data_IF_610691366450
#
_entry.id   IF_610691366450
#
_cell.length_a   1.000
_cell.length_b   1.000
_cell.length_c   1.000
_cell.angle_alpha   90.00
_cell.angle_beta   90.00
_cell.angle_gamma   90.00
#
_symmetry.space_group_name_H-M   'P 1'
#
loop_
_entity.id
_entity.type
_entity.pdbx_description
1 polymer ?
#
# COMPACT_ATOMS: atom_id res chain seq x y z
N UNK A 1 32.48 -13.44 28.41
CA UNK A 1 32.47 -14.02 27.15
C UNK A 1 31.10 -14.24 26.49
N UNK A 2 29.98 -13.11 26.25
CA UNK A 2 28.87 -13.50 25.43
C UNK A 2 28.00 -11.68 25.66
N UNK A 3 28.44 -11.39 24.77
CA UNK A 3 27.73 -9.88 24.81
C UNK A 3 28.11 -8.86 23.36
N UNK A 4 28.72 -9.91 22.14
CA UNK A 4 28.80 -9.95 20.88
C UNK A 4 27.92 -10.21 19.74
N UNK A 5 27.05 -11.19 19.83
CA UNK A 5 26.35 -11.59 18.97
C UNK A 5 24.65 -10.76 18.57
N UNK A 6 24.24 -10.04 19.48
CA UNK A 6 23.06 -9.36 18.99
C UNK A 6 22.57 -7.96 18.50
N UNK A 7 24.33 -7.29 18.83
CA UNK A 7 24.53 -5.96 18.20
C UNK A 7 24.88 -6.52 16.44
N UNK A 8 25.22 -7.69 16.18
CA UNK A 8 25.23 -7.87 14.14
C UNK A 8 24.29 -8.75 13.73
N UNK A 9 23.20 -9.13 14.58
CA UNK A 9 21.76 -8.89 13.59
C UNK A 9 20.70 -7.83 13.57
N UNK A 10 21.05 -6.89 14.60
CA UNK A 10 20.43 -5.83 14.15
C UNK A 10 20.76 -4.51 12.65
N UNK A 11 22.24 -5.15 12.08
CA UNK A 11 23.00 -3.83 11.24
C UNK A 11 22.44 -5.12 9.70
N UNK A 12 22.12 -6.11 9.72
CA UNK A 12 21.55 -6.59 8.63
C UNK A 12 19.95 -6.57 8.55
N UNK A 13 19.16 -6.41 9.33
CA UNK A 13 17.75 -5.52 9.25
C UNK A 13 17.52 -4.16 8.79
N UNK A 14 18.52 -3.15 9.07
CA UNK A 14 18.90 -1.77 8.42
C UNK A 14 19.02 -1.80 6.71
N UNK A 15 19.86 -3.02 6.54
CA UNK A 15 20.75 -3.42 5.09
C UNK A 15 19.32 -3.09 4.25
N UNK A 16 18.06 -4.30 4.59
CA UNK A 16 17.05 -4.54 3.86
C UNK A 16 15.83 -3.61 3.37
N UNK A 17 16.31 -2.41 3.79
CA UNK A 17 15.68 -1.43 3.85
C UNK A 17 16.19 0.41 2.76
N UNK A 18 16.45 -0.30 1.50
CA UNK A 18 17.20 0.66 0.91
C UNK A 18 16.09 1.80 0.33
N UNK A 19 16.56 3.46 0.65
CA UNK A 19 15.35 4.73 -0.05
C UNK A 19 14.92 4.22 -1.20
N UNK A 20 13.39 4.45 -1.62
CA UNK A 20 13.22 4.59 -2.43
C UNK A 20 13.64 5.05 -4.09
N UNK A 21 14.12 4.41 -5.09
CA UNK A 21 14.47 4.75 -6.02
C UNK A 21 14.02 5.08 -7.21
N UNK A 22 14.01 6.15 -7.64
CA UNK A 22 13.25 6.59 -9.01
C UNK A 22 13.50 5.98 -10.15
N UNK A 23 12.19 5.11 -10.36
CA UNK A 23 11.87 4.05 -11.88
C UNK A 23 11.97 5.01 -12.93
N UNK A 24 13.21 4.38 -13.98
CA UNK A 24 13.10 4.20 -15.36
C UNK A 24 12.50 3.38 -16.00
N UNK A 25 11.42 3.57 -16.75
CA UNK A 25 10.45 2.18 -17.14
C UNK A 25 11.26 1.58 -18.63
N UNK A 26 11.66 0.17 -18.26
CA UNK A 26 11.60 -0.81 -19.18
C UNK A 26 10.59 -2.07 -19.46
N UNK A 27 9.85 -0.93 -20.79
CA UNK A 27 9.00 -2.24 -21.51
C UNK A 27 9.47 -3.26 -22.07
N UNK A 28 9.12 -4.58 -21.90
CA UNK A 28 9.41 -5.83 -22.98
C UNK A 28 8.03 -6.46 -23.01
N UNK A 29 7.97 -6.51 -24.77
CA UNK A 29 7.04 -7.15 -25.73
C UNK A 29 6.59 -8.96 -25.03
N UNK A 30 5.15 -8.81 -25.20
CA UNK A 30 4.72 -10.27 -24.77
C UNK A 30 4.52 -10.48 -26.67
N UNK A 31 4.55 -12.03 -26.26
CA UNK A 31 3.79 -12.70 -27.81
C UNK A 31 2.49 -13.14 -27.20
N UNK A 32 1.59 -13.75 -28.38
CA UNK A 32 0.31 -14.00 -27.88
C UNK A 32 0.15 -15.63 -27.80
N UNK A 33 -1.07 -15.67 -27.01
CA UNK A 33 -1.19 -17.30 -26.92
C UNK A 33 -2.39 -17.87 -27.49
N UNK A 34 -2.44 -18.78 -28.60
CA UNK A 34 -2.79 -19.85 -29.54
C UNK A 34 -3.68 -20.38 -28.62
N UNK A 35 -5.24 -20.69 -28.47
CA UNK A 35 -5.72 -21.54 -27.99
C UNK A 35 -5.83 -22.82 -28.65
N UNK A 36 -5.46 -23.80 -28.22
CA UNK A 36 -6.08 -25.12 -29.02
C UNK A 36 -7.42 -26.34 -27.98
N UNK A 37 -8.41 -25.92 -29.30
CA UNK A 37 -9.40 -26.77 -29.02
C UNK A 37 -9.22 -28.46 -28.77
N UNK A 38 -9.89 -29.59 -28.75
CA UNK A 38 -9.57 -30.78 -28.85
C UNK A 38 -10.82 -31.63 -29.15
N UNK A 39 -10.52 -32.16 -30.71
CA UNK A 39 -10.73 -32.85 -31.19
C UNK A 39 -11.36 -34.50 -31.49
N UNK A 40 -12.05 -35.03 -30.74
CA UNK A 40 -11.91 -36.68 -31.12
C UNK A 40 -12.58 -37.06 -31.91
N UNK A 41 -11.42 -38.20 -32.75
CA UNK A 41 -11.63 -39.00 -33.83
C UNK A 41 -11.90 -40.54 -33.17
N UNK A 42 -12.59 -41.34 -33.86
CA UNK A 42 -12.99 -42.52 -33.19
C UNK A 42 -12.70 -43.61 -34.21
N UNK A 43 -11.73 -44.30 -34.01
CA UNK A 43 -11.18 -45.63 -34.59
C UNK A 43 -11.16 -46.46 -34.36
N UNK A 44 -12.40 -47.57 -34.68
CA UNK A 44 -12.38 -49.08 -34.53
C UNK A 44 -11.68 -50.14 -35.51
N UNK A 45 -11.07 -51.00 -34.63
CA UNK A 45 -10.61 -52.12 -35.67
C UNK A 45 -10.64 -53.48 -34.68
N UNK A 46 -10.79 -54.45 -35.33
CA UNK A 46 -11.67 -55.59 -35.00
C UNK A 46 -9.90 -56.67 -34.78
N UNK A 47 -10.19 -57.89 -33.38
CA UNK A 47 -9.30 -58.73 -33.15
C UNK A 47 -8.77 -59.86 -34.33
N UNK A 48 -7.84 -59.99 -34.28
CA UNK A 48 -7.23 -61.60 -34.39
C UNK A 48 -5.69 -61.51 -33.43
N UNK A 49 -5.17 -62.70 -33.41
CA UNK A 49 -4.73 -62.88 -32.30
C UNK A 49 -3.45 -63.46 -32.54
N UNK A 50 -1.85 -63.15 -32.03
CA UNK A 50 -0.87 -64.01 -32.06
C UNK A 50 0.06 -63.65 -30.66
N UNK A 51 0.61 -64.74 -29.79
CA UNK A 51 1.61 -64.59 -28.87
C UNK A 51 2.72 -64.72 -29.21
N UNK A 52 3.98 -64.10 -28.84
CA UNK A 52 5.15 -64.94 -27.61
C UNK A 52 5.65 -64.05 -26.28
N UNK A 53 5.58 -64.70 -25.52
CA UNK A 53 6.06 -64.48 -23.71
C UNK A 53 7.17 -64.00 -24.03
N UNK A 54 7.89 -63.02 -22.99
CA UNK A 54 8.64 -62.76 -22.26
C UNK A 54 9.01 -61.25 -22.10
N UNK A 55 8.96 -60.15 -20.97
CA UNK A 55 9.43 -60.20 -20.00
C UNK A 55 8.57 -58.87 -19.70
N UNK A 56 7.79 -58.68 -18.28
CA UNK A 56 7.43 -58.13 -17.41
C UNK A 56 9.36 -57.13 -17.08
N UNK A 57 9.27 -55.99 -17.96
CA UNK A 57 9.41 -54.90 -17.49
C UNK A 57 8.07 -54.05 -16.52
N UNK A 58 8.38 -53.97 -15.56
CA UNK A 58 8.06 -52.64 -14.95
C UNK A 58 7.00 -51.96 -15.42
N UNK A 59 6.00 -51.07 -15.06
CA UNK A 59 5.31 -50.28 -15.83
C UNK A 59 6.28 -48.78 -15.58
N UNK A 60 6.80 -48.03 -16.43
CA UNK A 60 7.07 -47.12 -15.79
C UNK A 60 6.23 -46.09 -15.13
N UNK A 61 6.89 -45.46 -13.95
CA UNK A 61 6.18 -44.77 -12.77
C UNK A 61 5.19 -43.72 -13.85
N UNK A 62 4.39 -44.19 -13.61
CA UNK A 62 3.07 -43.26 -14.36
C UNK A 62 2.73 -42.01 -13.49
N UNK A 63 3.08 -42.37 -12.27
CA UNK A 63 2.62 -41.46 -11.27
C UNK A 63 3.69 -39.94 -10.93
N UNK A 64 4.57 -39.79 -11.89
CA UNK A 64 5.03 -38.68 -11.70
C UNK A 64 5.71 -37.64 -12.64
N UNK A 65 4.22 -37.39 -13.66
CA UNK A 65 5.07 -37.34 -14.81
C UNK A 65 4.14 -35.72 -15.24
N UNK A 66 2.68 -34.98 -13.94
CA UNK A 66 2.30 -34.38 -13.31
C UNK A 66 3.15 -32.70 -13.64
N UNK A 67 3.67 -32.23 -14.46
CA UNK A 67 3.87 -30.97 -14.20
C UNK A 67 3.01 -29.26 -14.74
N UNK A 68 3.62 -28.51 -13.43
CA UNK A 68 2.55 -27.18 -13.72
C UNK A 68 3.25 -26.18 -14.25
N UNK A 69 2.62 -25.36 -14.81
CA UNK A 69 3.64 -23.80 -15.63
C UNK A 69 3.40 -23.06 -14.17
N UNK A 70 4.62 -22.50 -13.96
CA UNK A 70 4.52 -21.12 -13.03
C UNK A 70 4.62 -19.71 -13.77
N UNK A 71 3.10 -19.44 -13.50
CA UNK A 71 2.79 -18.23 -13.49
C UNK A 71 3.65 -16.89 -13.50
N UNK A 72 4.38 -17.01 -12.99
CA UNK A 72 6.02 -15.45 -13.58
C UNK A 72 6.86 -16.16 -14.13
N UNK A 73 7.53 -16.96 -14.09
CA UNK A 73 8.51 -17.34 -15.36
C UNK A 73 8.16 -18.30 -16.15
N UNK A 74 7.14 -18.90 -16.40
CA UNK A 74 6.80 -19.71 -17.35
C UNK A 74 7.66 -21.10 -17.31
N UNK A 75 7.88 -21.71 -16.41
CA UNK A 75 9.01 -22.52 -15.91
C UNK A 75 8.16 -23.70 -15.65
N UNK A 76 7.83 -25.10 -16.49
CA UNK A 76 7.47 -26.81 -16.13
C UNK A 76 7.80 -26.79 -14.50
N UNK A 77 7.47 -27.21 -13.45
CA UNK A 77 7.52 -27.79 -12.57
C UNK A 77 6.68 -28.58 -11.77
N UNK A 78 7.28 -29.54 -11.26
CA UNK A 78 6.43 -30.58 -10.32
C UNK A 78 4.99 -29.92 -9.19
N UNK A 79 4.67 -30.71 -8.90
CA UNK A 79 3.80 -29.61 -7.55
C UNK A 79 4.24 -29.46 -6.63
N UNK A 80 5.38 -30.57 -5.96
CA UNK A 80 6.08 -30.34 -4.52
C UNK A 80 6.97 -29.42 -4.77
N UNK A 81 7.25 -28.55 -6.07
CA UNK A 81 7.93 -27.48 -6.06
C UNK A 81 7.54 -26.49 -6.36
N UNK A 82 6.58 -26.21 -6.13
CA UNK A 82 6.09 -24.60 -5.99
C UNK A 82 3.70 -24.63 -5.06
N UNK A 83 3.30 -23.61 -5.08
CA UNK A 83 2.28 -23.63 -4.94
C UNK A 83 0.86 -22.96 -5.36
N UNK A 84 -0.39 -23.64 -5.31
CA UNK A 84 -1.05 -23.21 -5.80
C UNK A 84 -1.67 -21.77 -5.44
N UNK A 85 -1.40 -21.03 -6.07
CA UNK A 85 -1.82 -19.40 -4.96
C UNK A 85 -2.97 -19.22 -4.90
N UNK A 86 -3.61 -19.65 -6.09
CA UNK A 86 -5.08 -19.14 -6.03
C UNK A 86 -5.67 -20.59 -6.76
N UNK A 87 -7.44 -20.31 -7.58
CA UNK A 87 -7.86 -21.25 -8.03
C UNK A 87 -7.03 -21.84 -9.14
N UNK A 88 -6.73 -21.03 -9.95
CA UNK A 88 -6.08 -20.59 -11.30
C UNK A 88 -4.67 -20.46 -11.81
N UNK A 89 -4.03 -20.58 -10.77
CA UNK A 89 -2.10 -19.87 -10.83
C UNK A 89 -1.63 -20.73 -9.52
N UNK A 90 -0.27 -21.41 -10.24
CA UNK A 90 0.66 -22.33 -9.33
C UNK A 90 1.62 -21.03 -9.97
N UNK A 91 2.78 -20.96 -8.73
CA UNK A 91 3.74 -20.55 -8.45
C UNK A 91 4.75 -21.41 -8.34
N UNK A 92 5.99 -21.53 -8.99
CA UNK A 92 7.17 -22.04 -8.07
C UNK A 92 7.83 -21.59 -6.92
N UNK A 93 8.32 -22.45 -6.42
CA UNK A 93 8.67 -22.03 -5.07
C UNK A 93 9.95 -20.51 -4.83
N UNK A 94 10.44 -20.79 -5.97
CA UNK A 94 11.56 -19.60 -6.54
C UNK A 94 10.44 -18.58 -6.79
N UNK A 95 9.90 -18.21 -7.36
CA UNK A 95 8.98 -17.03 -7.73
C UNK A 95 8.16 -16.76 -6.48
N UNK A 96 7.99 -17.74 -5.33
CA UNK A 96 7.12 -17.56 -4.53
C UNK A 96 7.79 -16.69 -3.33
N UNK A 97 9.06 -16.95 -3.04
CA UNK A 97 9.90 -16.11 -2.50
C UNK A 97 10.06 -14.63 -2.99
N UNK A 98 10.52 -14.45 -3.96
CA UNK A 98 10.93 -13.46 -4.78
C UNK A 98 9.73 -12.79 -4.40
N UNK A 99 8.43 -12.85 -5.02
CA UNK A 99 7.17 -12.41 -4.52
C UNK A 99 6.76 -11.40 -3.00
N UNK A 100 8.23 -12.55 -2.25
CA UNK A 100 7.58 -11.86 -0.43
C UNK A 100 8.99 -10.55 -0.69
N UNK A 101 9.84 -10.92 -1.18
CA UNK A 101 11.12 -10.21 -1.34
C UNK A 101 10.60 -8.80 -1.79
N UNK A 102 10.33 -8.88 -3.24
CA UNK A 102 9.40 -7.84 -3.76
C UNK A 102 8.27 -6.88 -3.09
N UNK A 103 7.51 -7.57 -2.05
CA UNK A 103 6.96 -6.92 -1.53
C UNK A 103 7.31 -6.14 -0.29
N UNK A 104 8.86 -6.52 0.25
CA UNK A 104 9.06 -5.71 1.24
C UNK A 104 9.50 -4.73 1.12
N UNK A 105 10.17 -4.25 -0.20
CA UNK A 105 10.98 -3.19 -1.24
C UNK A 105 9.81 -1.96 -1.50
N UNK A 106 8.79 -2.16 -1.80
CA UNK A 106 7.76 -1.31 -2.58
C UNK A 106 6.16 -1.92 -1.61
N UNK A 107 5.61 -0.35 -0.60
CA UNK A 107 4.50 -0.77 0.07
C UNK A 107 3.32 -0.73 -0.92
N UNK A 108 3.93 -0.63 -2.15
CA UNK A 108 2.41 -0.72 -3.42
C UNK A 108 2.40 -2.17 -3.76
N UNK A 109 3.52 -2.79 -3.75
CA UNK A 109 3.82 -3.63 -4.11
C UNK A 109 3.26 -4.45 -2.91
N UNK A 110 2.69 -4.25 -1.90
CA UNK A 110 2.60 -5.28 -0.56
C UNK A 110 0.75 -5.19 -0.42
N UNK A 111 0.56 -6.73 -0.09
CA UNK A 111 1.19 -7.66 0.24
C UNK A 111 1.19 -8.17 -1.35
N UNK A 112 2.30 -9.57 -1.19
CA UNK A 112 2.72 -10.51 -2.01
C UNK A 112 1.66 -11.12 -2.67
N UNK A 113 1.35 -11.15 -3.60
CA UNK A 113 -0.40 -11.91 -4.32
C UNK A 113 -0.48 -12.33 -5.55
N UNK A 114 -1.45 -13.25 -5.41
CA UNK A 114 -1.22 -13.72 -6.83
C UNK A 114 -2.55 -12.67 -7.23
N UNK A 115 -4.17 -13.77 -7.82
CA UNK A 115 -5.28 -12.79 -7.90
C UNK A 115 -5.74 -12.18 -6.21
N UNK A 116 -5.09 -12.81 -5.46
CA UNK A 116 -5.30 -12.34 -3.96
C UNK A 116 -4.13 -12.51 -2.97
N UNK A 117 -4.16 -11.88 -2.00
CA UNK A 117 -3.05 -11.75 -1.31
C UNK A 117 -2.60 -13.25 -0.77
N UNK A 118 -1.21 -13.99 -0.95
CA UNK A 118 -1.00 -14.94 -1.01
C UNK A 118 -0.93 -14.96 0.99
N UNK A 119 -1.78 -16.12 1.39
CA UNK A 119 -1.47 -16.85 2.52
C UNK A 119 -0.74 -17.35 3.10
N UNK A 120 -0.09 -16.94 4.25
CA UNK A 120 1.07 -17.23 4.48
C UNK A 120 1.43 -18.73 5.15
N UNK A 121 0.55 -19.48 5.65
CA UNK A 121 0.45 -21.17 5.98
C UNK A 121 0.44 -21.68 4.71
N UNK A 122 0.38 -21.18 3.68
CA UNK A 122 0.47 -21.86 2.34
C UNK A 122 1.70 -21.51 1.65
N UNK A 123 3.15 -20.85 2.18
CA UNK A 123 4.10 -20.60 1.75
C UNK A 123 5.05 -20.56 2.91
N UNK A 124 4.86 -20.69 4.40
CA UNK A 124 5.84 -20.18 5.29
C UNK A 124 7.18 -21.03 5.32
N UNK A 125 6.71 -22.37 4.91
CA UNK A 125 7.94 -23.56 4.82
C UNK A 125 9.04 -23.09 3.60
N UNK A 126 8.67 -22.02 3.30
CA UNK A 126 9.44 -21.60 1.41
C UNK A 126 10.18 -20.13 2.31
N UNK A 127 9.45 -19.36 3.27
CA UNK A 127 10.30 -18.23 3.72
C UNK A 127 10.95 -18.39 4.78
N UNK A 128 12.64 -17.92 4.89
CA UNK A 128 13.73 -17.75 6.23
C UNK A 128 12.68 -17.11 7.33
N UNK A 129 13.04 -17.30 8.38
CA UNK A 129 13.15 -16.77 9.31
C UNK A 129 13.22 -15.17 9.79
N UNK A 130 13.92 -14.29 8.76
CA UNK A 130 14.62 -13.22 8.80
C UNK A 130 12.97 -12.18 7.92
N UNK A 131 12.76 -13.68 6.53
CA UNK A 131 11.90 -12.95 5.86
C UNK A 131 10.41 -13.28 6.22
N UNK A 132 10.40 -14.01 7.22
CA UNK A 132 8.83 -13.83 7.78
C UNK A 132 8.78 -12.85 8.85
N UNK A 133 9.53 -12.50 9.46
CA UNK A 133 9.84 -11.63 10.49
C UNK A 133 9.74 -10.43 10.35
N UNK A 134 10.89 -9.82 8.82
CA UNK A 134 10.42 -8.71 7.97
C UNK A 134 8.98 -8.69 7.24
N UNK A 135 8.94 -9.41 6.99
CA UNK A 135 7.34 -9.24 6.13
C UNK A 135 6.49 -8.47 7.25
N UNK A 136 6.58 -10.05 8.29
CA UNK A 136 5.37 -9.61 9.25
C UNK A 136 5.65 -7.78 9.80
N UNK A 137 6.71 -7.70 10.27
CA UNK A 137 7.11 -6.02 10.50
C UNK A 137 6.28 -4.86 9.10
N UNK A 138 6.52 -5.36 8.51
CA UNK A 138 6.28 -4.62 6.77
C UNK A 138 4.31 -4.69 7.14
N UNK A 139 3.72 -6.00 6.83
CA UNK A 139 2.28 -5.88 6.84
C UNK A 139 1.78 -4.90 8.65
N UNK A 140 2.72 -5.25 9.63
CA UNK A 140 2.09 -4.31 10.72
C UNK A 140 1.90 -2.33 9.81
N UNK A 141 2.81 -2.35 9.39
CA UNK A 141 2.83 -0.83 8.81
C UNK A 141 1.77 -0.72 8.12
N UNK A 142 1.75 -1.57 7.22
CA UNK A 142 0.68 -1.41 5.80
C UNK A 142 -0.52 -1.21 6.31
N UNK A 143 -1.38 -2.13 7.01
CA UNK A 143 -2.17 -2.46 8.13
C UNK A 143 -2.57 -1.20 8.74
N UNK A 144 -1.64 -0.62 9.24
CA UNK A 144 -1.95 0.42 9.84
C UNK A 144 -2.17 1.71 9.22
N UNK A 145 -3.66 2.49 9.57
CA UNK A 145 -3.77 3.51 8.67
C UNK A 145 -2.77 4.77 8.67
N UNK A 146 -2.55 5.43 7.43
CA UNK A 146 -1.62 5.90 6.91
C UNK A 146 -1.44 7.26 8.11
N UNK A 147 -2.80 7.39 8.29
CA UNK A 147 -2.82 9.14 9.23
C UNK A 147 -2.02 9.01 10.81
N UNK A 148 -2.00 7.13 10.81
CA UNK A 148 -1.73 6.54 12.47
C UNK A 148 -0.22 6.22 12.29
N UNK A 149 0.56 6.19 11.15
CA UNK A 149 1.51 5.62 10.63
C UNK A 149 2.56 6.68 12.14
N UNK A 150 3.35 6.08 12.29
CA UNK A 150 5.04 7.18 12.66
C UNK A 150 5.85 6.25 12.53
N UNK A 151 7.10 7.17 12.04
CA UNK A 151 8.15 6.37 11.90
C UNK A 151 9.33 7.50 12.82
N UNK A 152 10.37 6.79 13.16
CA UNK A 152 11.47 6.99 13.93
C UNK A 152 12.03 8.86 13.39
N UNK A 153 11.74 9.58 13.71
CA UNK A 153 12.39 10.74 13.21
C UNK A 153 13.12 11.03 13.38
N UNK A 154 14.75 10.06 13.81
CA UNK A 154 15.90 9.90 13.31
C UNK A 154 16.57 9.93 11.88
N UNK A 155 16.88 10.66 11.34
CA UNK A 155 17.60 10.41 9.95
C UNK A 155 17.71 9.23 9.29
N UNK A 156 18.68 8.79 10.12
CA UNK A 156 19.52 7.53 10.08
C UNK A 156 18.34 6.15 10.48
N UNK A 157 17.48 6.40 11.13
CA UNK A 157 16.83 4.69 11.33
C UNK A 157 15.27 5.02 11.07
N UNK A 158 14.76 5.73 10.82
CA UNK A 158 13.19 5.91 9.46
C UNK A 158 12.25 5.18 10.25
N UNK A 159 12.49 3.96 10.77
CA UNK A 159 11.71 2.54 11.10
C UNK A 159 10.12 3.41 11.45
N UNK A 160 9.74 2.10 11.19
CA UNK A 160 7.91 2.33 11.18
C UNK A 160 8.04 1.84 12.92
N UNK A 161 7.33 3.02 13.67
CA UNK A 161 7.31 2.31 15.05
C UNK A 161 5.81 2.30 15.01
N UNK A 162 5.29 1.01 15.82
CA UNK A 162 3.93 0.35 15.96
C UNK A 162 3.45 0.96 17.10
N UNK A 163 1.59 1.43 17.00
CA UNK A 163 0.77 1.88 18.07
C UNK A 163 0.75 1.35 19.26
N UNK A 164 1.42 0.08 19.35
CA UNK A 164 1.80 -0.66 21.32
C UNK A 164 3.00 0.01 21.56
N UNK A 165 3.90 0.86 20.48
CA UNK A 165 4.71 1.58 21.48
C UNK A 165 4.38 3.29 21.69
N UNK A 166 3.35 3.31 21.54
CA UNK A 166 2.68 4.84 21.73
C UNK A 166 2.72 4.62 23.48
N UNK A 167 3.08 5.87 24.14
CA UNK A 167 3.09 6.61 25.26
C UNK A 167 1.89 7.47 25.43
N UNK A 168 0.80 7.30 25.92
CA UNK A 168 -0.38 8.24 26.05
C UNK A 168 -0.86 8.39 27.39
N UNK A 169 0.53 8.34 28.65
CA UNK A 169 0.09 9.18 29.72
C UNK A 169 0.06 10.29 30.08
N UNK A 170 0.50 11.29 28.69
CA UNK A 170 0.11 12.99 28.72
C UNK A 170 -1.17 13.14 28.38
N UNK A 171 -1.80 13.57 29.04
CA UNK A 171 -3.04 13.94 28.38
C UNK A 171 -2.88 15.34 27.52
N UNK A 172 -1.81 15.62 27.07
CA UNK A 172 -1.21 16.78 25.98
C UNK A 172 -0.59 16.20 24.44
N UNK A 173 0.20 15.35 25.19
CA UNK A 173 1.08 14.77 23.97
C UNK A 173 0.89 13.06 24.16
N UNK A 174 1.23 12.26 22.77
CA UNK A 174 1.30 10.91 22.52
C UNK A 174 2.70 10.92 22.00
N UNK A 175 3.67 10.01 22.70
CA UNK A 175 5.09 9.67 22.68
C UNK A 175 5.13 8.18 21.64
N UNK A 176 6.10 8.44 20.85
CA UNK A 176 6.27 6.89 20.04
C UNK A 176 7.84 6.69 20.59
N UNK A 177 7.90 5.48 21.22
CA UNK A 177 9.57 4.81 21.43
C UNK A 177 9.72 4.72 20.46
N UNK A 178 11.30 4.46 19.84
CA UNK A 178 11.76 3.69 18.62
C UNK A 178 12.58 2.70 19.67
N UNK A 179 12.69 2.04 19.08
CA UNK A 179 13.96 0.64 19.38
C UNK A 179 15.57 1.58 19.31
N UNK A 180 15.81 2.41 18.86
CA UNK A 180 16.99 2.96 19.04
C UNK A 180 17.10 4.58 20.12
N UNK A 181 16.09 4.21 20.86
CA UNK A 181 16.04 5.43 22.04
C UNK A 181 15.45 6.64 21.28
N UNK A 182 15.33 7.16 20.22
CA UNK A 182 14.89 8.27 19.59
C UNK A 182 13.39 8.20 19.87
N UNK A 183 12.53 9.22 20.16
CA UNK A 183 11.30 9.13 20.66
C UNK A 183 10.79 10.42 19.44
N UNK A 184 9.78 9.72 18.99
CA UNK A 184 8.59 10.75 18.12
C UNK A 184 7.49 11.41 18.54
N UNK A 185 6.53 12.59 18.53
CA UNK A 185 5.56 12.99 18.42
C UNK A 185 4.58 12.42 17.64
N UNK A 186 3.39 11.50 18.07
CA UNK A 186 2.76 10.98 16.85
C UNK A 186 1.88 12.35 17.06
N UNK A 187 1.69 13.59 16.95
CA UNK A 187 0.67 14.28 16.61
C UNK A 187 1.70 15.05 15.29
N UNK A 188 2.84 15.06 15.31
CA UNK A 188 3.24 16.53 14.19
C UNK A 188 4.59 15.84 13.87
N UNK A 189 4.45 14.42 14.06
CA UNK A 189 5.86 13.54 13.79
C UNK A 189 7.13 13.63 13.79
N UNK A 190 7.25 15.27 14.51
CA UNK A 190 9.13 15.59 14.82
C UNK A 190 9.49 14.90 16.17
N UNK A 191 11.00 15.52 15.96
CA UNK A 191 11.10 14.70 17.06
C UNK A 191 10.93 15.28 18.52
N UNK A 192 10.45 14.56 19.54
CA UNK A 192 10.13 14.60 20.58
C UNK A 192 10.93 15.36 21.83
N UNK A 193 10.64 16.64 22.12
CA UNK A 193 11.74 17.55 23.20
C UNK A 193 11.41 17.22 24.18
N UNK A 194 10.48 16.12 24.48
CA UNK A 194 10.49 16.14 26.09
C UNK A 194 9.31 17.67 26.62
N UNK A 195 9.54 18.51 27.89
CA UNK A 195 8.62 19.12 28.12
C UNK A 195 8.92 20.52 27.62
N UNK A 196 9.36 20.93 26.92
CA UNK A 196 9.40 21.84 26.15
C UNK A 196 9.22 21.73 24.79
N UNK A 197 8.79 20.03 24.36
CA UNK A 197 8.16 20.17 23.02
C UNK A 197 6.68 21.06 22.42
N UNK A 198 6.97 21.54 21.75
CA UNK A 198 5.35 22.33 21.06
C UNK A 198 5.02 21.90 19.87
N UNK A 199 3.91 21.40 19.34
CA UNK A 199 3.49 20.74 18.49
C UNK A 199 2.90 22.01 17.41
N UNK A 200 3.99 22.31 17.03
CA UNK A 200 3.61 23.70 15.86
C UNK A 200 2.24 22.93 14.94
N UNK A 201 1.22 23.72 14.62
CA UNK A 201 0.25 23.23 14.38
C UNK A 201 0.10 23.31 12.94
N UNK A 202 0.01 22.37 12.35
CA UNK A 202 0.39 22.13 10.93
C UNK A 202 -0.71 22.97 10.05
N UNK A 203 -1.74 23.40 10.79
CA UNK A 203 -2.57 24.48 10.10
C UNK A 203 -1.98 25.85 9.65
N UNK A 204 -0.83 26.25 10.17
CA UNK A 204 -0.06 27.46 9.54
C UNK A 204 0.32 27.19 8.01
N UNK A 205 -0.53 27.95 7.10
CA UNK A 205 0.44 27.72 5.84
C UNK A 205 1.90 27.67 5.23
N UNK A 206 2.63 26.33 5.01
CA UNK A 206 4.02 26.79 4.99
C UNK A 206 4.44 28.73 4.04
N UNK A 207 5.55 29.12 3.78
CA UNK A 207 5.98 29.79 3.62
C UNK A 207 6.27 29.90 2.36
N UNK A 208 6.66 28.86 2.03
CA UNK A 208 7.30 28.37 0.55
C UNK A 208 6.20 27.87 0.12
N UNK A 209 4.28 27.76 0.22
CA UNK A 209 3.46 27.60 -0.60
C UNK A 209 2.92 28.66 -1.43
N UNK A 210 2.70 29.05 -2.40
CA UNK A 210 1.78 30.11 -2.99
C UNK A 210 0.44 30.31 -2.58
N UNK A 211 0.71 31.98 -2.80
CA UNK A 211 -0.91 32.27 -2.17
C UNK A 211 -2.19 31.59 -2.99
N UNK A 212 -3.48 31.41 -2.54
CA UNK A 212 -4.42 30.81 -3.49
C UNK A 212 -4.73 31.62 -3.92
N UNK A 213 -5.11 30.94 -5.50
CA UNK A 213 -5.83 31.96 -6.51
C UNK A 213 -6.59 30.61 -7.65
N UNK A 214 -7.27 31.22 -8.58
CA UNK A 214 -8.33 30.58 -9.58
C UNK A 214 -7.10 29.66 -10.03
N UNK A 215 -6.18 29.98 -10.06
CA UNK A 215 -5.10 29.21 -10.72
C UNK A 215 -4.43 28.19 -9.96
N UNK A 216 -4.25 28.83 -8.70
CA UNK A 216 -3.10 27.85 -7.80
C UNK A 216 -4.42 27.41 -6.51
N UNK A 217 -4.71 26.26 -6.84
CA UNK A 217 -6.32 25.86 -5.62
C UNK A 217 -5.27 25.15 -4.95
N UNK A 218 -4.87 25.62 -3.75
CA UNK A 218 -4.10 24.67 -2.93
C UNK A 218 -4.74 24.52 -1.50
N UNK A 219 -5.02 23.39 -0.50
CA UNK A 219 -5.93 23.34 0.62
C UNK A 219 -5.09 22.18 1.52
N UNK A 220 -5.17 22.17 2.90
CA UNK A 220 -5.20 21.16 3.50
C UNK A 220 -6.29 19.64 3.11
N UNK A 221 -5.71 18.57 3.16
CA UNK A 221 -6.83 17.54 3.48
C UNK A 221 -7.20 17.50 4.88
N UNK A 222 -8.29 17.40 4.77
CA UNK A 222 -9.13 17.30 6.78
C UNK A 222 -9.03 15.76 6.70
N UNK A 223 -8.76 15.14 6.54
CA UNK A 223 -7.89 14.06 6.90
C UNK A 223 -6.39 13.60 7.18
N UNK A 224 -5.54 14.11 6.64
CA UNK A 224 -4.47 14.29 7.33
C UNK A 224 -3.35 15.46 7.35
N UNK A 225 -4.53 16.32 6.94
CA UNK A 225 -3.54 17.71 6.62
C UNK A 225 -2.54 18.45 5.75
N UNK A 226 -2.29 17.06 4.74
CA UNK A 226 -1.32 16.91 3.90
C UNK A 226 -2.09 18.28 2.57
N UNK A 227 -1.30 19.22 2.45
CA UNK A 227 -0.99 20.52 1.27
C UNK A 227 -0.86 19.84 -0.32
N UNK A 228 -2.26 19.50 -0.45
CA UNK A 228 -2.62 19.14 -2.15
C UNK A 228 -3.15 20.40 -2.76
N UNK A 229 -2.26 20.16 -3.95
CA UNK A 229 -2.84 21.30 -5.24
C UNK A 229 -4.05 20.39 -5.99
N UNK A 230 -4.74 21.20 -6.80
CA UNK A 230 -6.22 20.98 -7.38
C UNK A 230 -5.81 21.82 -8.31
N UNK A 231 -5.64 21.12 -9.37
CA UNK A 231 -5.26 22.12 -10.74
C UNK A 231 -6.60 21.85 -11.22
N UNK A 232 -7.43 21.10 -12.23
CA UNK A 232 -8.29 21.05 -12.92
C UNK A 232 -9.24 19.82 -13.03
N UNK A 233 -10.15 19.97 -12.78
CA UNK A 233 -10.95 18.37 -12.27
C UNK A 233 -12.37 19.22 -11.49
N UNK A 234 -13.03 18.24 -11.15
CA UNK A 234 -13.99 18.62 -9.91
C UNK A 234 -14.01 18.80 -9.29
N UNK A 235 -14.82 19.14 -8.28
CA UNK A 235 -14.29 19.24 -6.61
C UNK A 235 -14.34 17.95 -5.88
N UNK A 236 -14.57 17.00 -6.38
CA UNK A 236 -14.13 15.11 -5.51
C UNK A 236 -12.58 15.41 -5.50
N UNK A 237 -12.26 15.33 -4.50
CA UNK A 237 -11.17 14.64 -4.71
C UNK A 237 -10.94 13.79 -3.41
N UNK A 238 -9.73 12.68 -3.99
CA UNK A 238 -9.62 11.69 -3.29
C UNK A 238 -8.00 12.07 -2.59
N UNK A 239 -7.47 12.40 -1.35
CA UNK A 239 -6.38 12.53 -0.86
C UNK A 239 -4.98 11.12 -1.75
N UNK A 240 -3.88 11.75 -1.99
CA UNK A 240 -3.09 10.80 -2.69
C UNK A 240 -2.18 10.22 -1.73
N UNK A 241 -2.52 10.59 -0.39
CA UNK A 241 -1.66 10.19 0.72
C UNK A 241 -2.81 9.74 1.67
N UNK A 242 -3.85 9.97 2.44
CA UNK A 242 -4.65 9.18 3.16
C UNK A 242 -5.63 8.40 2.67
N UNK A 243 -5.83 9.04 1.10
CA UNK A 243 -6.89 8.25 0.24
C UNK A 243 -8.73 8.84 0.72
N UNK A 244 -8.49 9.76 2.03
CA UNK A 244 -9.95 9.89 2.05
C UNK A 244 -10.44 11.24 0.61
N UNK A 245 -11.88 11.02 0.44
CA UNK A 245 -12.51 11.78 -0.29
C UNK A 245 -13.33 12.50 0.06
N UNK A 246 -13.13 13.69 -0.35
CA UNK A 246 -13.91 14.84 0.44
C UNK A 246 -14.14 16.01 -0.86
N UNK A 247 -15.20 16.58 -0.34
CA UNK A 247 -15.80 18.22 -1.78
C UNK A 247 -14.54 18.90 -1.19
N UNK A 248 -13.67 19.54 -2.35
CA UNK A 248 -12.58 20.83 -2.29
C UNK A 248 -13.03 21.67 -1.78
N UNK A 249 -14.34 22.12 -1.79
CA UNK A 249 -14.97 23.86 -1.23
C UNK A 249 -15.26 23.30 0.08
N UNK A 250 -15.86 22.65 0.34
CA UNK A 250 -16.60 22.35 1.76
C UNK A 250 -16.33 21.66 3.06
N UNK A 251 -15.11 21.23 2.44
CA UNK A 251 -13.92 19.86 2.91
C UNK A 251 -14.67 19.25 4.03
N UNK A 252 -15.93 18.55 3.19
CA UNK A 252 -16.61 17.58 4.09
C UNK A 252 -16.70 16.02 3.63
N UNK A 253 -16.59 15.04 3.90
CA UNK A 253 -16.34 13.56 3.60
C UNK A 253 -16.97 13.76 2.57
N UNK A 254 -16.73 13.12 1.33
CA UNK A 254 -17.30 12.37 0.01
C UNK A 254 -18.27 11.61 0.43
N UNK A 255 -19.79 11.80 0.02
CA UNK A 255 -20.38 10.57 0.65
C UNK A 255 -20.97 10.31 -0.67
N UNK A 256 -21.23 8.91 -1.79
CA UNK A 256 -21.92 8.44 -2.75
C UNK A 256 -23.19 8.54 -2.72
N UNK A 257 -23.88 8.57 -1.79
CA UNK A 257 -25.20 9.20 -1.59
C UNK A 257 -25.87 10.62 -2.19
N UNK A 258 -24.78 11.67 -1.65
CA UNK A 258 -24.87 12.97 -1.33
C UNK A 258 -24.13 13.34 -3.12
N UNK A 259 -23.48 12.71 -3.53
CA UNK A 259 -23.17 13.37 -4.97
C UNK A 259 -22.32 14.94 -4.66
N UNK A 260 -22.27 15.75 -5.80
CA UNK A 260 -21.75 16.85 -6.15
C UNK A 260 -21.61 17.85 -4.61
N UNK A 261 -22.43 17.99 -3.65
CA UNK A 261 -22.81 18.05 -2.27
C UNK A 261 -23.56 19.71 -3.19
N UNK A 262 -24.26 19.56 -4.45
CA UNK A 262 -25.19 20.88 -4.95
C UNK A 262 -25.86 21.14 -4.02
N UNK A 263 -26.62 20.05 -3.34
CA UNK A 263 -27.86 20.46 -2.27
C UNK A 263 -27.08 21.73 -1.40
N UNK A 264 -26.28 21.69 -0.59
CA UNK A 264 -25.21 22.06 -0.27
C UNK A 264 -25.14 23.48 -0.65
N UNK A 265 -25.20 23.65 -1.74
CA UNK A 265 -24.69 25.06 -2.16
C UNK A 265 -22.83 24.51 -3.13
N UNK A 266 -22.34 23.28 -2.87
CA UNK A 266 -20.85 23.19 -3.37
C UNK A 266 -21.31 23.54 -5.18
N UNK A 267 -20.76 24.45 -5.60
CA UNK A 267 -20.42 23.99 -7.51
C UNK A 267 -19.58 22.25 -7.95
N UNK A 268 -20.21 22.02 -8.62
CA UNK A 268 -19.55 20.57 -9.40
C UNK A 268 -17.74 21.26 -9.82
N UNK A 269 -17.43 22.34 -10.05
CA UNK A 269 -16.44 22.73 -10.67
C UNK A 269 -15.79 23.77 -10.51
N UNK A 270 -14.03 24.08 -9.84
CA UNK A 270 -13.86 25.27 -10.13
C UNK A 270 -14.44 25.72 -8.70
N UNK A 271 -14.68 27.41 -8.27
CA UNK A 271 -14.94 28.08 -7.41
C UNK A 271 -15.90 28.60 -7.12
N UNK A 272 -16.74 28.77 -5.99
CA UNK A 272 -17.89 29.75 -6.02
C UNK A 272 -17.72 30.61 -7.01
N UNK A 273 -18.91 30.80 -7.47
CA UNK A 273 -19.57 32.10 -8.85
C UNK A 273 -18.70 33.33 -7.97
N UNK A 274 -19.63 33.85 -6.40
CA UNK A 274 -19.23 34.70 -5.98
C UNK A 274 -17.90 35.62 -5.56
N UNK A 275 -17.14 34.44 -5.75
CA UNK A 275 -16.07 34.14 -5.19
C UNK A 275 -16.13 34.45 -3.39
N UNK A 276 -14.97 34.42 -2.88
CA UNK A 276 -14.48 35.14 -1.68
C UNK A 276 -14.03 36.40 -0.80
N UNK A 277 -14.00 36.61 -0.02
CA UNK A 277 -14.22 37.78 0.39
C UNK A 277 -12.08 38.34 0.71
N UNK A 278 -11.76 39.15 1.49
CA UNK A 278 -10.70 39.49 1.72
C UNK A 278 -10.04 38.67 3.17
N UNK A 279 -10.82 38.33 3.86
CA UNK A 279 -11.05 36.96 5.02
C UNK A 279 -11.16 35.92 4.60
N UNK A 280 -11.14 35.33 2.99
CA UNK A 280 -11.29 34.18 2.64
C UNK A 280 -12.31 33.65 2.53
N UNK A 281 -13.56 34.20 3.62
CA UNK A 281 -14.97 33.76 3.11
C UNK A 281 -15.16 33.47 1.92
N UNK A 282 -16.74 33.09 1.99
CA UNK A 282 -17.54 32.97 0.39
C UNK A 282 -18.38 33.89 0.79
N UNK A 283 -18.54 34.65 -0.15
CA UNK A 283 -19.40 35.18 -0.58
C UNK A 283 -20.98 35.09 -0.62
N UNK A 284 -21.24 34.47 -1.17
CA UNK A 284 -22.23 33.78 -0.54
C UNK A 284 -23.21 33.17 0.12
N UNK A 285 -24.41 33.43 0.73
CA UNK A 285 -24.93 32.62 1.80
C UNK A 285 -24.67 32.10 3.28
N UNK A 286 -23.92 30.99 2.49
CA UNK A 286 -23.30 29.80 3.11
C UNK A 286 -22.00 30.59 3.64
N UNK A 287 -21.04 31.42 3.17
CA UNK A 287 -20.09 32.14 4.08
C UNK A 287 -19.18 30.89 4.47
N UNK A 288 -18.48 30.04 3.74
CA UNK A 288 -17.58 29.29 4.40
C UNK A 288 -16.50 29.83 3.79
N UNK A 289 -15.45 29.81 5.39
CA UNK A 289 -14.00 29.82 4.98
C UNK A 289 -13.45 28.81 3.90
N UNK A 290 -12.70 29.46 3.11
CA UNK A 290 -11.87 28.65 1.94
C UNK A 290 -11.26 27.36 1.90
N UNK A 291 -10.35 27.63 3.45
CA UNK A 291 -9.29 26.54 4.11
C UNK A 291 -9.74 25.89 4.63
N UNK A 292 -10.57 26.41 5.83
CA UNK A 292 -10.85 25.56 6.57
C UNK A 292 -12.26 24.67 6.52
N UNK A 293 -13.40 25.32 5.84
CA UNK A 293 -14.72 24.80 5.46
C UNK A 293 -15.70 25.36 6.24
N UNK A 294 -15.31 26.32 7.60
CA UNK A 294 -16.48 26.45 8.66
C UNK A 294 -16.35 28.21 7.93
N UNK A 295 -17.70 28.22 8.42
CA UNK A 295 -18.28 30.06 8.69
C UNK A 295 -17.70 30.79 9.46
N UNK A 296 -18.25 31.64 9.54
CA UNK A 296 -17.35 32.77 10.91
C UNK A 296 -18.32 32.26 12.44
N UNK A 297 -19.51 31.72 12.51
CA UNK A 297 -20.02 31.06 13.20
C UNK A 297 -19.63 29.44 13.60
N UNK A 298 -18.91 29.43 13.10
CA UNK A 298 -18.00 28.03 13.24
C UNK A 298 -18.61 26.35 12.86
N UNK A 299 -19.74 26.84 12.17
CA UNK A 299 -20.55 26.13 11.24
C UNK A 299 -19.73 25.76 10.10
N UNK A 300 -19.78 23.99 9.74
CA UNK A 300 -19.49 23.47 8.39
C UNK A 300 -20.52 22.75 7.15
N UNK A 301 -22.05 22.99 8.11
CA UNK A 301 -23.49 23.13 7.35
C UNK A 301 -24.46 23.83 7.94
#
# INVERSE_FOLDING_TARGET
MTERTEATALVEISSLYPPPRSRKAVRKSRKPSTKLRYNVSQHTVKDEADAPKETLSNPPDLENSITYECCICGDETQFTAGVAACASHFLCNECTVNSYEMALGDIQAFPARCCTPLARRLVEHLLSAALRTAYSLRAQEYYTPRTLRVYCSREMCGVFIHPSRFDNTSAFATVARCECGAKTCVGCKQVWKGASHCCVDSASKPAWLPPYSPTCRIKQCPGCGLWIEHKDACNHMTCCYCSQQFCFICLLPWEFTEGFHESEGCPSYGDPSEGYDDEGYERTERGLHRDTGFSRAGRNR
#
